data_IF_149103205154
#
_entry.id   IF_149103205154
#
_cell.length_a   1.000
_cell.length_b   1.000
_cell.length_c   1.000
_cell.angle_alpha   90.00
_cell.angle_beta   90.00
_cell.angle_gamma   90.00
#
_symmetry.space_group_name_H-M   'P 1'
#
loop_
_entity.id
_entity.type
_entity.pdbx_description
1 polymer ?
#
# COMPACT_ATOMS: atom_id res chain seq x y z
N UNK A 1 25.35 61.86 -52.76
CA UNK A 1 25.68 60.77 -52.87
C UNK A 1 24.74 60.55 -51.67
N UNK A 2 23.91 59.87 -51.93
CA UNK A 2 23.14 59.54 -50.41
C UNK A 2 22.52 58.07 -51.10
N UNK A 3 23.15 57.39 -49.83
CA UNK A 3 22.49 55.87 -50.11
C UNK A 3 21.67 54.97 -49.35
N UNK A 4 20.92 54.69 -50.13
CA UNK A 4 19.62 54.04 -49.49
C UNK A 4 20.01 52.80 -48.47
N UNK A 5 19.72 52.83 -47.56
CA UNK A 5 19.95 52.10 -46.37
C UNK A 5 18.55 51.49 -45.27
N UNK A 6 17.01 51.26 -45.95
CA UNK A 6 16.10 51.39 -45.94
C UNK A 6 15.22 49.82 -46.08
N UNK A 7 15.65 49.32 -46.57
CA UNK A 7 15.32 47.99 -47.62
C UNK A 7 15.69 46.77 -46.69
N UNK A 8 15.75 46.20 -45.74
CA UNK A 8 16.11 44.99 -45.38
C UNK A 8 15.89 44.71 -43.96
N UNK A 9 14.82 45.22 -42.97
CA UNK A 9 14.82 44.83 -41.82
C UNK A 9 13.46 44.34 -41.85
N UNK A 10 12.09 44.29 -42.92
CA UNK A 10 11.13 43.57 -42.65
C UNK A 10 10.75 42.08 -43.19
N UNK A 11 11.44 41.57 -43.62
CA UNK A 11 11.73 40.08 -44.21
C UNK A 11 12.20 39.41 -42.78
N UNK A 12 13.13 39.81 -42.01
CA UNK A 12 12.99 38.68 -41.37
C UNK A 12 12.46 38.79 -39.58
N UNK A 13 11.93 39.57 -39.69
CA UNK A 13 10.53 39.69 -38.70
C UNK A 13 9.70 38.72 -38.38
N UNK A 14 9.10 38.78 -40.28
CA UNK A 14 8.31 37.85 -40.41
C UNK A 14 8.15 36.56 -40.59
N UNK A 15 9.68 36.04 -40.58
CA UNK A 15 10.13 34.64 -41.12
C UNK A 15 10.20 34.35 -39.15
N UNK A 16 10.28 35.38 -38.03
CA UNK A 16 10.56 34.78 -36.52
C UNK A 16 8.77 34.91 -36.13
N UNK A 17 8.14 35.76 -37.10
CA UNK A 17 6.82 35.34 -36.15
C UNK A 17 6.11 34.07 -36.91
N UNK A 18 6.51 33.59 -37.62
CA UNK A 18 6.09 32.45 -38.20
C UNK A 18 6.06 31.11 -37.62
N UNK A 19 7.44 31.30 -37.03
CA UNK A 19 8.34 29.98 -36.51
C UNK A 19 7.75 29.64 -35.43
N UNK A 20 7.34 31.42 -34.32
CA UNK A 20 7.22 31.15 -33.10
C UNK A 20 5.43 30.74 -33.04
N UNK A 21 4.63 30.78 -34.24
CA UNK A 21 3.50 30.56 -34.49
C UNK A 21 3.14 29.05 -34.88
N UNK A 22 4.31 28.48 -35.44
CA UNK A 22 4.02 27.03 -35.16
C UNK A 22 4.52 25.99 -33.95
N UNK A 23 5.36 26.57 -32.96
CA UNK A 23 5.53 26.36 -32.14
C UNK A 23 4.70 26.39 -30.88
N UNK A 24 3.36 26.97 -30.95
CA UNK A 24 2.54 26.90 -30.09
C UNK A 24 1.34 26.31 -30.41
N UNK A 25 1.44 25.84 -31.93
CA UNK A 25 -0.02 25.09 -32.26
C UNK A 25 0.47 23.40 -31.79
N UNK A 26 1.73 23.13 -31.51
CA UNK A 26 2.14 21.78 -31.01
C UNK A 26 1.85 20.90 -29.58
N UNK A 27 1.64 22.16 -28.79
CA UNK A 27 1.00 21.90 -27.57
C UNK A 27 -0.67 21.45 -26.82
N UNK A 28 -0.94 21.08 -27.69
CA UNK A 28 -2.19 20.91 -27.85
C UNK A 28 -3.56 19.74 -28.17
N UNK A 29 -2.66 18.87 -28.08
CA UNK A 29 -3.41 17.08 -28.36
C UNK A 29 -2.32 16.25 -27.59
N UNK A 30 -2.13 15.82 -26.37
CA UNK A 30 -1.92 14.88 -25.79
C UNK A 30 -3.38 14.50 -25.41
N UNK A 31 -3.92 13.16 -26.02
CA UNK A 31 -5.08 12.22 -25.47
C UNK A 31 -4.87 12.29 -24.33
N UNK A 32 -5.92 12.35 -23.72
CA UNK A 32 -6.23 12.30 -22.14
C UNK A 32 -6.22 10.49 -21.98
N UNK A 33 -5.31 10.72 -20.64
CA UNK A 33 -4.40 9.48 -20.17
C UNK A 33 -5.62 8.78 -19.84
N UNK A 34 -5.91 7.60 -20.79
CA UNK A 34 -6.64 6.13 -20.01
C UNK A 34 -6.81 5.98 -18.40
N UNK A 35 -8.13 6.49 -17.96
CA UNK A 35 -8.45 6.58 -16.27
C UNK A 35 -7.23 4.98 -16.07
N UNK A 36 -6.17 5.63 -14.85
CA UNK A 36 -5.88 4.49 -14.41
C UNK A 36 -6.67 3.61 -13.57
N UNK A 37 -6.87 2.16 -13.98
CA UNK A 37 -7.51 1.28 -13.17
C UNK A 37 -7.19 1.23 -11.58
N UNK A 38 -8.78 1.51 -10.69
CA UNK A 38 -8.42 1.47 -9.43
C UNK A 38 -7.50 0.10 -8.64
N UNK A 39 -6.92 0.37 -8.18
CA UNK A 39 -5.94 -0.55 -7.38
C UNK A 39 -6.81 -1.93 -6.57
N UNK A 40 -6.16 -2.80 -7.39
CA UNK A 40 -7.14 -4.38 -6.70
C UNK A 40 -6.75 -4.46 -6.07
N UNK A 41 -7.35 -3.90 -4.61
CA UNK A 41 -7.69 -3.91 -3.08
C UNK A 41 -7.85 -5.59 -3.10
N UNK A 42 -6.74 -6.69 -2.46
CA UNK A 42 -7.30 -8.30 -1.87
C UNK A 42 -7.48 -7.95 -0.64
N UNK A 43 -8.91 -8.32 -0.03
CA UNK A 43 -9.18 -8.63 1.24
C UNK A 43 -7.96 -9.79 1.96
N UNK A 44 -7.96 -9.24 3.02
CA UNK A 44 -6.93 -10.19 4.27
C UNK A 44 -8.05 -11.20 4.52
N UNK A 45 -7.32 -12.27 4.69
CA UNK A 45 -8.43 -13.77 5.33
C UNK A 45 -7.71 -13.58 6.89
N UNK A 46 -9.36 -13.63 7.88
CA UNK A 46 -8.87 -13.97 8.84
C UNK A 46 -9.74 -15.13 9.16
N UNK A 47 -8.99 -16.14 9.85
CA UNK A 47 -9.44 -17.72 10.62
C UNK A 47 -9.53 -17.83 11.63
N UNK A 48 -10.89 -17.71 12.18
CA UNK A 48 -10.83 -17.74 13.74
C UNK A 48 -10.29 -19.34 14.53
N UNK A 49 -10.12 -19.51 16.01
CA UNK A 49 -9.76 -20.59 16.57
C UNK A 49 -11.33 -21.81 16.56
N UNK A 50 -12.50 -20.98 16.04
CA UNK A 50 -13.68 -21.69 16.10
C UNK A 50 -14.21 -22.14 14.48
N UNK A 51 -13.06 -21.84 13.27
CA UNK A 51 -12.93 -22.18 12.06
C UNK A 51 -13.84 -21.50 11.57
N UNK A 52 -14.18 -20.37 11.74
CA UNK A 52 -14.79 -19.05 11.10
C UNK A 52 -13.73 -18.46 10.26
N UNK A 53 -13.99 -17.98 8.96
CA UNK A 53 -13.74 -16.99 7.98
C UNK A 53 -14.22 -15.59 7.99
N UNK A 54 -13.15 -14.69 7.95
CA UNK A 54 -14.12 -13.39 7.65
C UNK A 54 -13.01 -12.93 6.89
N UNK A 55 -13.40 -12.18 5.44
CA UNK A 55 -13.15 -11.28 4.55
C UNK A 55 -12.44 -9.73 5.14
N UNK A 56 -11.84 -9.14 5.66
CA UNK A 56 -11.30 -7.96 5.31
C UNK A 56 -10.37 -7.18 4.67
N UNK A 57 -11.04 -6.10 4.53
CA UNK A 57 -10.44 -5.01 3.59
C UNK A 57 -9.79 -3.63 4.67
N UNK A 58 -8.23 -3.41 4.15
CA UNK A 58 -7.89 -2.43 5.34
C UNK A 58 -7.65 -2.71 6.67
N UNK A 59 -7.48 -4.09 6.84
CA UNK A 59 -6.62 -4.78 8.02
C UNK A 59 -5.86 -3.89 8.73
N UNK A 60 -6.04 -3.52 9.86
CA UNK A 60 -5.19 -2.70 10.43
C UNK A 60 -5.22 -3.29 12.28
N UNK A 61 -4.23 -2.62 12.92
CA UNK A 61 -4.24 -2.81 14.56
C UNK A 61 -5.20 -1.41 14.79
N UNK A 62 -5.61 -1.15 15.89
CA UNK A 62 -6.23 0.14 16.27
C UNK A 62 -4.99 1.14 16.95
N UNK A 63 -4.61 2.19 16.62
CA UNK A 63 -4.01 3.23 17.22
C UNK A 63 -3.01 3.72 16.02
N UNK A 64 -1.69 4.26 16.08
CA UNK A 64 -0.38 4.52 15.52
C UNK A 64 0.40 3.65 14.94
N UNK A 65 0.59 2.72 15.35
CA UNK A 65 1.25 1.62 15.80
C UNK A 65 0.89 0.61 14.54
N UNK A 66 1.26 0.02 13.58
CA UNK A 66 0.99 -1.50 12.97
C UNK A 66 1.77 -2.42 12.66
N UNK A 67 2.52 -2.56 14.29
CA UNK A 67 3.77 -3.62 14.22
C UNK A 67 3.11 -4.62 14.87
N UNK A 68 3.14 -6.04 14.76
CA UNK A 68 3.07 -7.05 15.10
C UNK A 68 4.45 -7.02 16.13
N UNK A 69 4.02 -7.88 17.36
CA UNK A 69 5.26 -7.98 18.22
C UNK A 69 5.76 -9.30 18.88
N UNK A 70 6.94 -9.45 17.75
CA UNK A 70 7.58 -10.85 17.63
C UNK A 70 8.22 -11.25 19.20
N UNK A 71 8.26 -12.00 19.95
CA UNK A 71 9.49 -12.35 21.01
C UNK A 71 9.86 -14.39 20.69
N UNK A 72 11.37 -13.90 20.71
CA UNK A 72 12.09 -14.92 20.00
C UNK A 72 12.98 -15.07 21.35
N UNK A 73 13.25 -16.11 22.20
CA UNK A 73 13.54 -16.27 23.35
C UNK A 73 13.55 -14.84 24.32
N UNK A 74 14.80 -13.93 24.37
CA UNK A 74 14.54 -12.87 25.23
C UNK A 74 14.59 -11.76 24.03
N UNK A 75 14.73 -12.36 23.35
CA UNK A 75 15.06 -10.75 21.60
C UNK A 75 12.89 -10.69 22.02
N UNK A 76 12.93 -9.16 21.41
CA UNK A 76 11.82 -8.64 20.94
C UNK A 76 12.12 -7.74 19.74
N UNK A 77 11.19 -8.45 18.59
CA UNK A 77 11.43 -7.70 17.29
C UNK A 77 9.68 -6.86 17.40
N UNK A 78 9.91 -6.00 16.53
CA UNK A 78 9.01 -5.11 16.19
C UNK A 78 8.20 -5.31 14.25
N UNK A 79 7.71 -5.70 13.68
CA UNK A 79 7.22 -6.65 12.82
C UNK A 79 6.30 -5.86 11.92
N UNK A 80 6.68 -4.29 11.24
CA UNK A 80 5.56 -4.11 10.38
C UNK A 80 4.78 -4.30 9.69
N UNK A 81 3.69 -4.68 9.86
CA UNK A 81 2.22 -5.21 9.51
C UNK A 81 2.31 -5.79 7.85
N UNK A 82 2.63 -4.52 7.10
CA UNK A 82 2.57 -4.98 5.56
C UNK A 82 3.93 -5.73 5.18
N UNK A 83 4.77 -5.59 6.09
CA UNK A 83 5.95 -6.86 6.08
C UNK A 83 5.34 -8.59 5.73
N UNK A 84 4.23 -8.13 6.72
CA UNK A 84 3.57 -9.72 7.31
C UNK A 84 2.79 -10.35 5.89
N UNK A 85 2.93 -11.32 5.47
CA UNK A 85 2.18 -12.45 4.47
C UNK A 85 0.94 -13.16 5.53
N UNK A 86 1.35 -13.76 5.92
CA UNK A 86 0.81 -15.04 6.69
C UNK A 86 1.22 -14.59 8.26
N UNK A 87 0.47 -14.76 9.11
CA UNK A 87 0.58 -15.47 10.52
C UNK A 87 -0.03 -16.74 11.01
N UNK A 88 0.78 -17.64 10.99
CA UNK A 88 -0.32 -18.74 11.49
C UNK A 88 0.38 -19.22 12.98
N UNK A 89 -0.48 -19.30 14.18
CA UNK A 89 -0.99 -19.83 15.50
C UNK A 89 -0.95 -20.87 15.95
N UNK A 90 -0.27 -21.45 16.52
CA UNK A 90 -0.48 -22.61 17.26
C UNK A 90 -0.25 -22.56 18.74
N UNK A 91 -1.18 -23.96 18.99
CA UNK A 91 -0.87 -23.94 20.95
C UNK A 91 -1.83 -22.72 21.41
N UNK A 92 -1.22 -23.22 22.78
CA UNK A 92 -2.30 -22.71 23.87
C UNK A 92 -1.50 -20.92 23.93
N UNK A 93 -2.39 -20.09 24.67
CA UNK A 93 -2.02 -18.72 24.86
C UNK A 93 -1.84 -18.95 26.24
N UNK A 94 -0.44 -18.36 26.08
CA UNK A 94 0.77 -17.96 27.87
C UNK A 94 0.78 -16.93 27.72
N UNK A 95 -0.11 -16.19 29.09
CA UNK A 95 -0.27 -14.87 29.46
C UNK A 95 -0.87 -14.35 28.02
N UNK A 96 0.09 -13.11 27.40
CA UNK A 96 -0.35 -12.44 26.72
C UNK A 96 0.56 -12.88 25.01
N UNK A 97 0.97 -13.78 25.32
CA UNK A 97 1.91 -14.19 23.98
C UNK A 97 1.14 -16.02 23.36
N UNK A 98 1.02 -15.95 22.22
CA UNK A 98 0.99 -17.14 21.03
C UNK A 98 1.80 -17.30 20.57
N UNK A 99 2.05 -19.12 20.20
CA UNK A 99 3.65 -19.05 19.60
C UNK A 99 2.75 -19.23 18.01
N UNK A 100 3.93 -18.78 16.92
CA UNK A 100 3.07 -18.23 15.89
C UNK A 100 4.25 -18.68 14.93
N UNK A 101 3.96 -19.15 13.46
CA UNK A 101 4.87 -18.56 12.34
C UNK A 101 4.70 -17.78 11.74
N UNK A 102 5.32 -17.21 10.78
CA UNK A 102 5.59 -16.17 10.47
C UNK A 102 5.79 -16.23 9.02
N UNK A 103 5.17 -15.47 7.92
CA UNK A 103 6.00 -15.50 6.59
C UNK A 103 5.77 -14.63 6.26
N UNK A 104 6.69 -13.45 6.16
CA UNK A 104 7.32 -12.19 5.41
C UNK A 104 6.63 -12.28 3.83
N UNK A 105 5.96 -11.16 3.37
CA UNK A 105 6.04 -10.60 1.95
C UNK A 105 7.20 -10.80 1.23
N UNK A 106 8.17 -10.91 1.58
CA UNK A 106 9.89 -11.40 0.84
C UNK A 106 9.66 -13.18 0.96
N UNK A 107 8.73 -13.67 1.57
CA UNK A 107 8.80 -15.44 1.87
C UNK A 107 9.83 -15.68 2.73
N UNK A 108 10.56 -14.77 3.75
CA UNK A 108 11.17 -15.36 5.06
C UNK A 108 10.39 -16.13 5.93
N UNK A 109 10.75 -16.44 6.66
CA UNK A 109 9.71 -17.44 7.78
C UNK A 109 10.47 -17.37 9.03
N UNK A 110 9.57 -16.85 9.54
CA UNK A 110 10.34 -16.78 11.34
C UNK A 110 9.25 -17.36 12.47
N UNK A 111 9.53 -17.95 13.30
CA UNK A 111 9.19 -18.48 14.30
C UNK A 111 9.19 -17.82 15.77
N UNK A 112 8.46 -17.80 16.50
CA UNK A 112 8.22 -16.84 18.04
C UNK A 112 6.86 -17.05 18.49
N UNK A 113 6.95 -15.72 19.54
CA UNK A 113 5.49 -15.86 20.39
C UNK A 113 5.21 -14.51 20.23
N UNK A 114 4.15 -14.40 19.46
CA UNK A 114 3.94 -13.50 18.63
C UNK A 114 2.55 -12.77 20.20
N UNK A 115 2.87 -11.50 20.50
CA UNK A 115 2.22 -10.72 21.86
C UNK A 115 0.60 -10.33 21.21
N UNK A 116 -0.76 -10.94 21.31
CA UNK A 116 -1.91 -11.17 20.98
C UNK A 116 -3.04 -10.75 21.91
N UNK A 117 -2.75 -9.52 22.54
CA UNK A 117 -3.46 -8.85 23.74
C UNK A 117 -4.11 -7.39 23.23
N UNK A 118 -4.30 -7.56 21.90
CA UNK A 118 -4.55 -6.72 21.35
C UNK A 118 -6.01 -6.75 19.99
N UNK A 119 -6.95 -5.79 19.71
CA UNK A 119 -7.60 -5.42 18.67
C UNK A 119 -7.19 -5.44 16.94
N UNK A 120 -7.31 -5.98 15.95
CA UNK A 120 -7.63 -6.33 14.92
C UNK A 120 -8.53 -5.50 14.01
N UNK A 121 -8.84 -4.68 13.60
CA UNK A 121 -10.00 -3.99 12.84
C UNK A 121 -9.96 -4.07 11.18
N UNK A 122 -11.17 -3.73 10.83
CA UNK A 122 -11.15 -3.23 8.96
C UNK A 122 -12.64 -3.44 8.84
N UNK A 123 -12.88 -3.28 7.43
CA UNK A 123 -14.43 -3.24 7.14
C UNK A 123 -14.41 -4.43 6.18
N UNK A 124 -15.93 -5.22 6.31
CA UNK A 124 -16.03 -6.21 5.52
C UNK A 124 -17.43 -5.66 4.34
N UNK A 125 -18.13 -6.36 4.09
CA UNK A 125 -19.44 -6.43 3.44
C UNK A 125 -20.29 -6.06 4.07
N UNK A 126 -20.43 -6.64 5.40
CA UNK A 126 -21.28 -5.98 6.35
C UNK A 126 -21.20 -4.45 6.99
N UNK A 127 -19.90 -3.75 6.85
CA UNK A 127 -19.44 -2.99 7.35
C UNK A 127 -18.38 -2.90 7.97
N UNK A 128 -17.92 -2.19 9.29
CA UNK A 128 -16.59 -1.80 10.19
C UNK A 128 -17.16 -3.50 11.00
N UNK A 129 -16.06 -4.14 11.13
CA UNK A 129 -15.51 -4.88 11.68
C UNK A 129 -13.76 -5.15 12.59
N UNK A 130 -13.98 -5.83 14.02
CA UNK A 130 -13.15 -5.88 14.70
C UNK A 130 -13.08 -7.03 15.12
N UNK A 131 -12.25 -7.24 15.62
CA UNK A 131 -11.74 -8.86 17.04
C UNK A 131 -10.45 -8.95 17.41
N UNK A 132 -10.63 -9.52 18.65
CA UNK A 132 -9.44 -9.52 18.98
C UNK A 132 -8.20 -11.10 18.77
N UNK A 133 -7.04 -10.34 18.46
CA UNK A 133 -5.77 -11.10 17.86
C UNK A 133 -6.14 -12.90 18.35
N UNK A 134 -6.46 -12.30 20.12
CA UNK A 134 -6.58 -14.19 20.85
C UNK A 134 -7.61 -14.95 20.24
N UNK A 135 -8.31 -14.70 19.17
CA UNK A 135 -9.42 -15.34 18.45
C UNK A 135 -9.26 -15.68 17.58
N UNK A 136 -7.60 -15.35 16.92
CA UNK A 136 -7.36 -15.70 15.90
C UNK A 136 -6.20 -16.75 15.42
N UNK A 137 -6.68 -17.66 14.69
CA UNK A 137 -6.13 -18.79 14.23
C UNK A 137 -5.28 -18.98 13.19
N UNK A 138 -5.45 -18.37 12.05
CA UNK A 138 -4.73 -17.50 11.31
C UNK A 138 -4.98 -16.17 10.39
N UNK A 139 -4.16 -15.79 10.17
CA UNK A 139 -4.28 -14.13 9.25
C UNK A 139 -3.20 -14.09 8.08
N UNK A 140 -4.01 -14.32 6.79
CA UNK A 140 -3.53 -13.98 5.81
C UNK A 140 -3.64 -12.47 5.15
N UNK A 141 -2.29 -11.89 4.98
CA UNK A 141 -2.75 -10.29 4.51
C UNK A 141 -3.02 -10.29 3.21
N UNK A 142 -4.17 -9.60 3.08
CA UNK A 142 -4.65 -8.91 0.99
C UNK A 142 -3.69 -7.85 0.98
N UNK A 143 -3.10 -7.79 -0.16
CA UNK A 143 -2.20 -7.00 -0.71
C UNK A 143 -2.74 -6.11 -2.13
N UNK A 144 -2.05 -4.80 -1.68
CA UNK A 144 -3.01 -3.71 -2.62
C UNK A 144 -2.11 -4.07 -3.89
#
# INVERSE_FOLDING_TARGET
MVTDSKRRRGKTVAWLAALVGCLLLWTGCMPPEPPTPPPVTYPSVVVTRAGLAFYVNGLRIPGTRQDLRLKEGDSITWLPLEQVSVVRFSGPIHGNYRSAIIILTGGERLQGDVFVDFLIEGTTDLGYWNMSMRQVESLEMGFD
#
